data_IF_156530451835
#
_entry.id   IF_156530451835
#
_cell.length_a   1.000
_cell.length_b   1.000
_cell.length_c   1.000
_cell.angle_alpha   90.00
_cell.angle_beta   90.00
_cell.angle_gamma   90.00
#
_symmetry.space_group_name_H-M   'P 1'
#
loop_
_entity.id
_entity.type
_entity.pdbx_description
1 polymer ?
#
# COMPACT_ATOMS: atom_id res chain seq x y z
N UNK A 1 5.15 22.95 13.36
CA UNK A 1 5.59 22.81 11.74
C UNK A 1 5.35 21.25 12.29
N UNK A 2 4.62 20.22 10.97
CA UNK A 2 4.79 18.66 11.11
C UNK A 2 6.03 18.37 9.73
N UNK A 3 6.90 17.66 10.61
CA UNK A 3 8.25 17.44 10.03
C UNK A 3 8.07 16.00 9.57
N UNK A 4 7.87 14.97 8.42
CA UNK A 4 7.63 13.54 7.88
C UNK A 4 7.94 13.27 7.49
N UNK A 5 8.47 12.06 7.82
CA UNK A 5 9.91 11.23 7.29
C UNK A 5 8.67 10.37 6.79
N UNK A 6 8.94 9.58 5.45
CA UNK A 6 8.57 8.51 4.74
C UNK A 6 9.41 7.60 4.38
N UNK A 7 9.53 6.44 5.09
CA UNK A 7 10.00 5.27 5.25
C UNK A 7 9.73 4.72 3.87
N UNK A 8 10.53 4.27 3.05
CA UNK A 8 10.00 3.04 1.35
C UNK A 8 9.53 4.24 0.36
N UNK A 9 10.33 5.60 0.52
CA UNK A 9 9.74 6.60 -0.53
C UNK A 9 10.31 6.56 -1.79
N UNK A 10 10.51 5.35 -1.99
CA UNK A 10 11.37 4.85 -3.61
C UNK A 10 10.41 3.91 -4.09
N UNK A 11 9.27 3.33 -3.07
CA UNK A 11 8.21 2.30 -3.26
C UNK A 11 6.97 2.83 -4.33
N UNK A 12 6.40 1.36 -4.67
CA UNK A 12 5.12 2.13 -5.22
C UNK A 12 4.35 2.63 -4.40
N UNK A 13 4.06 3.01 -3.32
CA UNK A 13 2.75 4.06 -2.93
C UNK A 13 3.68 4.98 -2.76
N UNK A 14 4.98 4.95 -1.86
CA UNK A 14 5.49 5.87 -1.42
C UNK A 14 5.90 7.00 -2.20
N UNK A 15 5.99 6.76 -3.07
CA UNK A 15 6.75 7.64 -4.59
C UNK A 15 5.68 8.69 -4.92
N UNK A 16 4.38 8.43 -4.56
CA UNK A 16 3.25 9.10 -5.37
C UNK A 16 2.75 10.12 -3.92
N UNK A 17 3.04 8.91 -2.38
CA UNK A 17 2.66 9.63 -1.43
C UNK A 17 3.63 11.13 -1.44
N UNK A 18 4.63 10.96 -1.88
CA UNK A 18 5.95 11.87 -0.89
C UNK A 18 5.66 12.80 -1.68
N UNK A 19 5.18 13.36 -3.29
CA UNK A 19 4.95 14.13 -3.69
C UNK A 19 3.65 15.17 -3.38
N UNK A 20 2.86 14.14 -3.17
CA UNK A 20 1.26 14.75 -2.83
C UNK A 20 1.63 15.26 -1.08
N UNK A 21 2.40 14.59 -0.09
CA UNK A 21 2.37 15.22 1.07
C UNK A 21 3.62 16.42 0.77
N UNK A 22 4.01 16.28 -0.29
CA UNK A 22 5.22 17.86 -0.03
C UNK A 22 4.54 18.97 -0.98
N UNK A 23 3.59 18.72 -1.63
CA UNK A 23 2.58 19.90 -1.80
C UNK A 23 1.76 20.10 -0.94
N UNK A 24 1.36 19.32 0.33
CA UNK A 24 0.55 19.88 1.20
C UNK A 24 1.48 20.67 2.21
N UNK A 25 2.16 20.07 3.03
CA UNK A 25 3.11 20.34 3.95
C UNK A 25 4.70 20.98 3.60
N UNK A 26 5.17 21.46 2.48
CA UNK A 26 5.95 22.10 1.69
C UNK A 26 7.29 20.75 1.69
N UNK A 27 8.03 21.45 0.90
CA UNK A 27 9.12 20.10 0.05
C UNK A 27 10.05 19.95 1.39
N UNK A 28 10.47 20.63 1.57
CA UNK A 28 11.65 20.59 2.87
C UNK A 28 11.17 20.11 5.13
N UNK A 29 9.93 20.27 4.76
CA UNK A 29 8.94 19.59 5.39
C UNK A 29 8.98 18.05 5.37
N UNK A 30 8.90 17.22 4.15
CA UNK A 30 8.72 16.14 4.19
C UNK A 30 9.96 15.13 3.37
N UNK A 31 10.62 14.57 4.03
CA UNK A 31 12.14 14.17 4.11
C UNK A 31 11.74 12.31 3.35
N UNK A 32 12.13 12.34 2.07
CA UNK A 32 12.28 11.01 1.67
C UNK A 32 13.17 9.97 2.11
N UNK A 33 12.83 8.42 2.20
CA UNK A 33 14.06 7.36 2.30
C UNK A 33 13.63 6.04 1.84
N UNK A 34 14.63 5.83 1.24
CA UNK A 34 15.16 4.32 0.70
C UNK A 34 16.25 3.54 1.02
N UNK A 35 16.47 2.41 0.63
CA UNK A 35 17.86 1.66 0.78
C UNK A 35 18.57 1.47 -0.18
N UNK A 36 18.34 1.10 -1.47
CA UNK A 36 19.38 0.44 -2.45
C UNK A 36 18.32 0.77 -3.77
N UNK A 37 16.69 1.15 -3.86
CA UNK A 37 16.46 1.71 -5.20
C UNK A 37 16.50 3.09 -4.86
N UNK A 38 16.83 3.60 -6.25
CA UNK A 38 16.92 4.99 -6.40
C UNK A 38 14.91 5.69 -6.73
N UNK A 39 14.98 7.01 -5.75
CA UNK A 39 13.54 7.51 -5.68
C UNK A 39 13.52 8.24 -7.91
N UNK A 40 12.13 8.74 -8.03
CA UNK A 40 12.73 9.23 -9.05
C UNK A 40 12.87 10.58 -9.28
N UNK A 41 13.40 11.08 -10.26
CA UNK A 41 13.69 12.41 -10.63
C UNK A 41 12.89 13.40 -9.41
N UNK A 42 11.68 13.15 -10.17
CA UNK A 42 10.72 14.03 -9.31
C UNK A 42 11.07 14.35 -7.42
N UNK A 43 11.24 13.08 -7.13
CA UNK A 43 11.56 13.33 -6.04
C UNK A 43 12.63 13.83 -5.15
N UNK A 44 13.67 13.45 -6.27
CA UNK A 44 15.22 14.03 -6.18
C UNK A 44 14.72 15.26 -5.86
N UNK A 45 14.27 16.19 -7.30
CA UNK A 45 13.97 17.85 -7.32
C UNK A 45 13.38 18.65 -6.51
N UNK A 46 12.39 17.97 -5.92
CA UNK A 46 10.94 18.25 -5.12
C UNK A 46 11.46 18.30 -3.18
N UNK A 47 12.80 18.08 -2.72
CA UNK A 47 12.93 17.85 -1.84
C UNK A 47 14.35 16.85 -0.89
N UNK A 48 13.90 16.70 0.35
CA UNK A 48 15.27 16.04 1.02
C UNK A 48 14.81 14.37 0.55
N UNK A 49 16.11 13.44 0.50
CA UNK A 49 16.26 12.32 0.50
C UNK A 49 17.37 11.77 1.07
N UNK A 50 16.82 10.52 2.18
CA UNK A 50 18.28 10.04 2.58
C UNK A 50 18.28 8.80 2.47
N UNK A 51 19.91 7.87 2.06
CA UNK A 51 19.74 6.14 2.24
C UNK A 51 20.20 5.66 3.81
N UNK A 52 19.01 5.02 3.78
CA UNK A 52 19.32 4.19 5.35
C UNK A 52 18.22 2.74 4.95
N UNK A 53 18.22 2.02 6.47
CA UNK A 53 18.31 0.61 6.52
C UNK A 53 17.56 0.52 7.84
N UNK A 54 15.96 0.43 7.22
CA UNK A 54 14.98 0.75 8.49
C UNK A 54 15.04 -0.42 9.33
N UNK A 55 15.35 -1.06 8.98
CA UNK A 55 16.10 -2.61 10.30
C UNK A 55 17.54 -1.46 11.48
N UNK A 56 17.66 -0.80 10.87
CA UNK A 56 18.83 -0.20 11.54
C UNK A 56 18.63 1.22 12.45
N UNK A 57 18.54 0.25 13.69
CA UNK A 57 18.02 1.99 14.38
C UNK A 57 18.58 2.63 14.83
N UNK A 58 19.71 2.88 14.39
CA UNK A 58 20.67 4.24 14.62
C UNK A 58 20.83 5.11 13.67
N UNK A 59 20.79 4.53 12.43
CA UNK A 59 20.62 5.64 10.98
C UNK A 59 18.86 5.60 11.09
N UNK A 60 17.71 5.28 11.36
CA UNK A 60 16.52 5.98 11.48
C UNK A 60 16.45 7.02 12.87
N UNK A 61 17.50 6.69 13.78
CA UNK A 61 17.24 7.76 15.02
C UNK A 61 17.69 9.09 14.59
N UNK A 62 19.29 8.62 13.66
CA UNK A 62 19.89 9.89 13.06
C UNK A 62 19.29 11.07 12.23
N UNK A 63 18.42 10.19 11.52
CA UNK A 63 17.73 10.62 10.19
C UNK A 63 16.59 11.40 11.06
N UNK A 64 15.79 10.82 11.80
CA UNK A 64 15.01 11.79 12.68
C UNK A 64 15.32 12.81 13.07
N UNK A 65 16.05 12.88 13.87
CA UNK A 65 16.96 13.59 14.88
C UNK A 65 17.38 14.59 13.74
N UNK A 66 18.58 14.78 12.86
CA UNK A 66 18.65 15.38 11.68
C UNK A 66 17.47 16.38 11.33
N UNK A 67 15.98 15.94 11.26
CA UNK A 67 15.28 16.65 10.25
C UNK A 67 14.18 16.93 11.30
N UNK A 68 14.59 16.98 13.03
CA UNK A 68 13.35 16.89 13.70
C UNK A 68 11.78 16.45 13.33
N UNK A 69 12.55 15.11 13.12
CA UNK A 69 10.98 14.35 12.58
C UNK A 69 10.08 14.42 14.11
N UNK A 70 8.51 14.70 13.49
CA UNK A 70 7.72 14.43 14.42
C UNK A 70 6.23 13.47 14.08
N UNK A 71 6.53 13.26 12.48
CA UNK A 71 5.63 12.33 11.95
C UNK A 71 6.58 11.08 11.36
N UNK A 72 6.41 9.77 11.63
CA UNK A 72 6.96 8.67 10.53
C UNK A 72 5.65 8.36 9.33
N UNK A 73 5.56 8.23 8.18
CA UNK A 73 4.62 7.31 7.54
C UNK A 73 5.91 5.81 6.73
N UNK A 74 5.29 4.40 7.58
CA UNK A 74 6.73 3.37 7.65
C UNK A 74 6.11 2.71 6.34
N UNK A 75 6.52 3.07 5.03
CA UNK A 75 6.06 2.07 3.54
C UNK A 75 6.84 0.85 3.50
N UNK A 76 8.17 0.96 4.25
CA UNK A 76 8.99 0.01 3.89
C UNK A 76 8.46 -1.36 4.13
N UNK A 77 8.34 -2.66 3.52
CA UNK A 77 8.05 -3.96 3.79
C UNK A 77 8.10 -4.45 2.30
N UNK A 78 8.54 -5.97 2.73
CA UNK A 78 9.02 -6.98 1.63
C UNK A 78 7.21 -7.38 1.64
N UNK A 79 6.98 -7.73 0.15
CA UNK A 79 5.77 -8.16 -0.08
C UNK A 79 5.34 -9.60 0.00
N UNK A 80 4.10 -10.04 -0.46
CA UNK A 80 3.59 -11.19 -0.33
C UNK A 80 4.42 -12.66 -0.68
N UNK A 81 4.48 -12.45 -2.16
CA UNK A 81 5.52 -13.20 -2.82
C UNK A 81 6.70 -13.05 -2.69
N UNK A 82 7.22 -12.35 -2.47
CA UNK A 82 8.95 -11.90 -2.39
C UNK A 82 9.40 -12.77 -0.58
N UNK A 83 8.04 -12.43 -0.01
CA UNK A 83 7.64 -12.69 1.24
C UNK A 83 8.46 -14.30 1.47
N UNK A 84 7.50 -15.23 0.73
CA UNK A 84 7.69 -16.67 0.83
C UNK A 84 8.19 -17.09 0.42
N UNK A 85 9.16 -16.51 -0.50
CA UNK A 85 10.75 -17.17 -0.75
C UNK A 85 11.70 -16.66 -0.39
N UNK A 86 11.67 -15.45 1.22
CA UNK A 86 12.38 -15.38 1.88
C UNK A 86 12.22 -15.14 3.29
N UNK A 87 11.15 -15.67 3.69
CA UNK A 87 10.26 -15.41 5.32
C UNK A 87 11.09 -14.87 6.52
N UNK A 88 12.65 -15.16 6.78
CA UNK A 88 13.50 -14.67 7.65
C UNK A 88 13.52 -12.70 7.52
N UNK A 89 13.70 -12.95 6.13
CA UNK A 89 13.88 -11.32 5.06
C UNK A 89 12.61 -10.47 5.35
N UNK A 90 11.50 -10.96 5.74
CA UNK A 90 10.41 -10.17 5.38
C UNK A 90 10.16 -10.24 7.28
N UNK A 91 9.63 -11.14 8.05
CA UNK A 91 9.94 -10.46 9.15
C UNK A 91 11.12 -9.83 9.81
N UNK A 92 12.26 -9.30 9.30
CA UNK A 92 13.56 -8.86 9.77
C UNK A 92 12.37 -7.49 8.97
N UNK A 93 12.77 -6.68 8.02
CA UNK A 93 12.29 -5.88 7.51
C UNK A 93 10.71 -5.38 8.31
N UNK A 94 9.94 -6.12 7.90
CA UNK A 94 8.25 -5.84 8.27
C UNK A 94 8.46 -6.10 9.80
N UNK A 95 9.02 -6.59 10.32
CA UNK A 95 8.32 -6.51 12.08
C UNK A 95 9.96 -5.53 13.00
N UNK A 96 10.96 -5.79 12.70
CA UNK A 96 12.35 -5.32 13.29
C UNK A 96 12.18 -3.62 13.02
N UNK A 97 11.75 -3.51 11.44
CA UNK A 97 11.84 -2.11 11.18
C UNK A 97 10.30 -1.30 11.51
N UNK A 98 9.49 -1.94 11.51
CA UNK A 98 8.26 -1.39 12.66
C UNK A 98 8.60 -1.12 14.16
N UNK A 99 9.36 -1.94 14.55
CA UNK A 99 9.80 -1.74 16.22
C UNK A 99 10.37 -0.44 16.49
N UNK A 100 11.23 -0.37 15.77
CA UNK A 100 12.42 0.45 15.64
C UNK A 100 11.62 1.64 15.36
N UNK A 101 10.56 1.89 14.26
CA UNK A 101 10.03 3.01 13.86
C UNK A 101 8.64 3.42 14.82
N UNK A 102 8.38 2.52 15.88
CA UNK A 102 7.66 2.83 17.19
C UNK A 102 8.39 3.46 18.26
N UNK A 103 9.27 2.44 18.74
CA UNK A 103 10.13 3.15 19.88
C UNK A 103 10.97 4.60 19.11
N UNK A 104 11.49 4.36 18.23
CA UNK A 104 11.59 6.04 18.09
C UNK A 104 10.91 6.95 17.96
N UNK A 105 9.78 6.54 17.96
CA UNK A 105 8.61 7.65 17.56
C UNK A 105 8.16 7.78 19.31
N UNK A 106 7.76 6.64 19.86
CA UNK A 106 7.77 6.74 21.35
C UNK A 106 9.07 7.52 22.44
N UNK A 107 10.35 7.48 22.13
CA UNK A 107 11.81 8.06 22.92
C UNK A 107 11.62 9.61 22.59
N UNK A 108 11.29 9.70 21.09
CA UNK A 108 11.36 11.33 20.77
C UNK A 108 9.99 11.93 20.51
N UNK A 109 9.05 11.67 21.21
CA UNK A 109 7.45 11.77 22.04
C UNK A 109 7.09 12.41 20.56
N UNK A 110 7.22 11.34 19.63
CA UNK A 110 6.59 11.96 18.03
C UNK A 110 4.76 11.98 18.19
N UNK A 111 4.68 12.89 17.45
CA UNK A 111 3.09 13.06 17.33
C UNK A 111 2.34 11.76 16.45
N UNK A 112 3.11 11.41 15.44
CA UNK A 112 2.17 10.12 14.88
C UNK A 112 2.76 9.26 14.34
N UNK A 113 2.38 7.99 13.78
CA UNK A 113 2.96 6.96 13.51
C UNK A 113 1.96 6.54 12.56
N UNK A 114 2.37 6.53 11.17
CA UNK A 114 1.00 5.86 10.26
C UNK A 114 2.12 4.47 9.59
N UNK A 115 1.41 2.94 9.61
CA UNK A 115 1.89 1.81 9.02
C UNK A 115 0.68 1.24 8.72
N UNK A 116 1.06 1.11 7.04
CA UNK A 116 0.14 0.28 6.19
C UNK A 116 0.05 -1.02 6.70
N UNK A 117 -0.92 -1.27 7.04
CA UNK A 117 -1.20 -3.23 6.73
C UNK A 117 -1.84 -3.46 5.39
N UNK A 118 -2.55 -4.16 5.10
CA UNK A 118 -3.01 -4.97 3.88
C UNK A 118 -3.91 -5.87 4.14
N UNK A 119 -5.01 -6.08 3.46
CA UNK A 119 -5.82 -7.55 2.93
C UNK A 119 -5.01 -8.77 3.21
N UNK A 120 -3.89 -8.90 3.19
CA UNK A 120 -3.10 -10.34 3.30
C UNK A 120 -3.20 -10.66 4.90
N UNK A 121 -3.49 -9.95 5.43
CA UNK A 121 -4.17 -9.98 7.45
C UNK A 121 -5.48 -11.24 7.45
N UNK A 122 -5.94 -11.14 6.43
CA UNK A 122 -6.99 -11.76 6.11
C UNK A 122 -6.74 -13.49 5.82
N UNK A 123 -7.16 -14.53 5.99
CA UNK A 123 -7.18 -16.01 5.90
C UNK A 123 -8.12 -17.01 5.73
N UNK A 124 -7.85 -18.25 6.01
CA UNK A 124 -9.19 -19.16 6.33
C UNK A 124 -10.02 -18.41 7.60
N UNK A 125 -11.45 -18.67 7.66
CA UNK A 125 -12.20 -18.62 8.29
C UNK A 125 -12.78 -17.26 7.96
N UNK A 126 -12.06 -16.47 7.47
CA UNK A 126 -12.57 -14.66 7.34
C UNK A 126 -13.50 -14.89 6.29
N UNK A 127 -14.85 -14.60 6.43
CA UNK A 127 -15.78 -14.45 5.06
C UNK A 127 -15.26 -13.76 3.79
N UNK A 128 -15.63 -14.65 2.81
CA UNK A 128 -15.01 -13.92 1.68
C UNK A 128 -15.78 -12.74 1.60
N UNK A 129 -17.22 -12.60 1.29
CA UNK A 129 -17.70 -11.48 0.99
C UNK A 129 -18.20 -10.20 2.33
N UNK A 130 -17.57 -8.88 1.87
CA UNK A 130 -17.54 -8.23 2.76
C UNK A 130 -17.30 -8.39 4.15
N UNK A 131 -15.37 -9.04 4.17
CA UNK A 131 -15.01 -9.11 5.16
C UNK A 131 -15.20 -8.37 6.58
N UNK A 132 -15.74 -8.59 7.62
CA UNK A 132 -16.07 -7.54 8.31
C UNK A 132 -14.68 -6.70 9.04
N UNK A 133 -14.76 -5.50 9.77
CA UNK A 133 -13.83 -5.08 10.91
C UNK A 133 -13.05 -5.85 11.52
N UNK A 134 -13.84 -6.14 12.12
CA UNK A 134 -13.69 -7.46 13.70
C UNK A 134 -14.37 -8.78 13.13
N UNK A 135 -12.77 -9.88 12.81
CA UNK A 135 -13.20 -11.05 12.53
C UNK A 135 -12.00 -11.69 12.35
N UNK A 136 -12.04 -12.85 11.84
CA UNK A 136 -10.53 -14.11 12.48
C UNK A 136 -9.98 -13.62 11.73
N UNK A 137 -8.35 -13.37 11.95
CA UNK A 137 -7.34 -12.79 10.98
C UNK A 137 -6.35 -14.30 10.85
N UNK A 138 -6.15 -14.69 10.41
CA UNK A 138 -5.37 -16.26 9.76
C UNK A 138 -4.69 -16.13 8.58
N UNK A 139 -3.55 -15.39 8.45
CA UNK A 139 -3.11 -15.41 7.20
C UNK A 139 -1.87 -16.21 6.81
N UNK A 140 -2.15 -16.85 5.97
CA UNK A 140 -1.30 -18.20 5.41
C UNK A 140 -0.27 -17.83 4.98
N UNK A 141 0.20 -16.58 4.52
CA UNK A 141 1.71 -15.67 4.28
C UNK A 141 2.46 -15.11 5.16
N UNK A 142 3.94 -15.37 5.13
CA UNK A 142 4.74 -14.28 6.16
C UNK A 142 4.46 -13.22 6.56
N UNK A 143 3.90 -12.60 5.45
CA UNK A 143 3.86 -10.86 4.83
C UNK A 143 1.99 -10.59 5.65
N UNK A 144 1.60 -11.74 5.69
CA UNK A 144 0.19 -11.42 6.10
C UNK A 144 0.51 -11.48 7.83
N UNK A 145 1.02 -12.65 8.21
CA UNK A 145 1.63 -12.76 9.69
C UNK A 145 1.91 -11.69 10.44
N UNK A 146 3.37 -10.67 9.43
CA UNK A 146 3.88 -9.42 10.11
C UNK A 146 2.85 -8.13 9.93
N UNK A 147 1.75 -8.44 8.79
CA UNK A 147 0.55 -7.46 9.57
C UNK A 147 0.25 -7.54 10.22
N UNK A 148 -0.60 -8.22 10.52
CA UNK A 148 -1.06 -9.02 11.63
C UNK A 148 -0.67 -8.41 12.62
N UNK A 149 0.66 -9.15 13.10
CA UNK A 149 1.48 -8.86 14.33
C UNK A 149 1.88 -7.11 14.40
N UNK A 150 1.80 -6.47 13.42
CA UNK A 150 1.68 -4.86 13.34
C UNK A 150 0.63 -4.57 13.46
N UNK A 151 -0.22 -4.59 13.26
CA UNK A 151 -1.68 -4.08 13.65
C UNK A 151 -1.55 -4.27 15.44
N UNK A 152 -2.12 -5.21 15.72
CA UNK A 152 -1.63 -5.32 17.24
C UNK A 152 -0.80 -4.70 18.17
N UNK A 153 0.97 -4.89 17.40
CA UNK A 153 2.24 -3.78 17.84
C UNK A 153 1.78 -2.49 17.94
N UNK A 154 0.54 -2.08 16.98
CA UNK A 154 0.43 -0.69 16.62
C UNK A 154 -0.96 -0.21 18.10
N UNK A 155 -1.74 -0.94 18.08
CA UNK A 155 -2.81 -0.56 18.77
C UNK A 155 -1.90 -0.99 20.38
N UNK A 156 -0.96 -1.86 20.40
CA UNK A 156 -0.61 -2.02 21.71
C UNK A 156 0.10 -0.57 22.03
N UNK A 157 1.04 0.38 21.24
CA UNK A 157 1.69 1.04 21.30
C UNK A 157 0.45 2.70 21.85
N UNK A 158 -0.81 2.48 21.08
CA UNK A 158 -1.40 3.43 21.47
C UNK A 158 -2.22 3.31 22.94
N UNK A 159 -2.67 2.06 23.24
CA UNK A 159 -2.89 2.10 24.62
C UNK A 159 -1.88 1.88 25.82
N UNK A 160 -1.17 1.46 25.57
CA UNK A 160 0.16 1.40 26.78
C UNK A 160 0.71 2.75 26.96
N UNK A 161 1.24 3.81 25.35
CA UNK A 161 2.05 4.67 25.74
C UNK A 161 1.08 5.94 25.35
N UNK A 162 -0.17 5.67 24.86
CA UNK A 162 -0.47 6.90 24.19
C UNK A 162 0.04 7.89 22.72
N UNK A 163 0.90 6.68 21.93
CA UNK A 163 0.88 7.09 20.75
C UNK A 163 0.24 7.39 19.67
N UNK A 164 0.24 8.01 19.30
CA UNK A 164 -0.94 7.91 18.01
C UNK A 164 -0.73 7.37 16.79
N UNK A 165 -1.13 5.93 16.62
CA UNK A 165 -0.43 4.81 15.88
C UNK A 165 -1.91 5.13 14.56
N UNK A 166 -1.96 4.40 13.37
CA UNK A 166 -2.81 4.86 12.65
C UNK A 166 -2.45 4.04 11.41
N UNK A 167 -2.73 2.82 10.70
CA UNK A 167 -2.87 2.20 9.85
C UNK A 167 -4.21 1.97 8.95
N UNK A 168 -3.94 1.35 7.66
CA UNK A 168 -5.02 0.98 6.85
C UNK A 168 -5.03 -0.52 5.94
N UNK A 169 -5.35 -1.22 6.30
CA UNK A 169 -5.41 -2.23 5.17
C UNK A 169 -5.74 -2.21 4.22
N UNK A 170 -4.43 -2.20 3.11
CA UNK A 170 -4.54 -1.88 1.68
C UNK A 170 -5.24 -3.09 1.08
N UNK A 171 -6.30 -2.91 0.23
CA UNK A 171 -6.26 -3.70 -1.02
C UNK A 171 -5.28 -3.76 -2.11
N UNK A 172 -5.34 -4.66 -3.11
CA UNK A 172 -4.82 -4.31 -4.48
C UNK A 172 -4.50 -3.29 -4.52
N UNK A 173 -3.45 -2.13 -5.15
CA UNK A 173 -3.07 -1.52 -5.49
C UNK A 173 -2.65 -1.01 -6.63
N UNK A 174 -3.51 -0.28 -7.63
CA UNK A 174 -2.94 -0.26 -8.69
C UNK A 174 -2.66 1.13 -9.29
N UNK A 175 -1.87 1.53 -10.19
CA UNK A 175 -1.17 2.86 -10.38
C UNK A 175 -0.32 2.79 -11.73
N UNK A 176 -0.35 3.68 -12.87
CA UNK A 176 0.31 3.81 -14.13
C UNK A 176 1.70 4.32 -13.63
N UNK A 177 2.03 4.92 -12.77
CA UNK A 177 3.20 5.49 -12.30
C UNK A 177 4.61 4.23 -12.22
N UNK A 178 4.06 3.24 -11.05
CA UNK A 178 5.42 2.46 -10.49
C UNK A 178 5.09 1.21 -10.91
N UNK A 179 5.67 0.39 -11.58
CA UNK A 179 5.93 -1.18 -12.04
C UNK A 179 5.59 -1.95 -11.12
N UNK A 180 5.00 -3.13 -11.19
CA UNK A 180 4.59 -4.27 -9.95
C UNK A 180 5.83 -4.35 -9.46
N UNK A 181 5.96 -4.93 -8.12
CA UNK A 181 6.76 -4.72 -7.13
C UNK A 181 6.66 -6.68 -6.70
N UNK A 182 6.15 -7.47 -7.52
CA UNK A 182 6.41 -8.63 -6.65
C UNK A 182 5.39 -9.15 -5.55
N UNK A 183 3.78 -8.16 -5.70
CA UNK A 183 2.98 -8.40 -4.92
C UNK A 183 1.83 -9.61 -5.57
N UNK A 184 1.06 -9.95 -5.05
CA UNK A 184 -0.07 -11.30 -5.50
C UNK A 184 -0.77 -10.43 -6.71
N UNK A 185 -1.70 -9.13 -6.60
CA UNK A 185 -2.39 -8.70 -7.22
C UNK A 185 -1.49 -7.70 -8.38
N UNK A 186 -0.43 -7.69 -8.18
CA UNK A 186 0.46 -6.95 -9.55
C UNK A 186 -0.29 -7.47 -11.01
N UNK A 187 -0.98 -8.17 -11.17
CA UNK A 187 -1.56 -8.67 -12.24
C UNK A 187 -2.66 -7.36 -13.12
N UNK A 188 -3.23 -7.38 -11.76
CA UNK A 188 -4.52 -6.06 -12.07
C UNK A 188 -3.27 -4.45 -12.43
N UNK A 189 -2.17 -4.29 -12.37
CA UNK A 189 -1.42 -3.31 -13.09
C UNK A 189 -0.33 -4.04 -14.21
N UNK A 190 0.10 -5.07 -14.56
CA UNK A 190 0.47 -5.64 -15.69
C UNK A 190 -0.02 -5.41 -16.65
N UNK A 191 -1.54 -6.06 -16.46
CA UNK A 191 -2.60 -5.95 -17.38
C UNK A 191 -2.79 -4.85 -18.90
N UNK A 192 -2.69 -3.63 -18.27
CA UNK A 192 -2.80 -2.53 -18.60
C UNK A 192 -1.51 -2.07 -19.48
N UNK A 193 -0.19 -2.52 -19.15
CA UNK A 193 1.09 -2.45 -19.93
C UNK A 193 1.09 -3.43 -20.99
N UNK A 194 0.66 -4.44 -21.14
CA UNK A 194 0.96 -5.48 -21.85
C UNK A 194 -0.44 -5.02 -22.30
N UNK A 195 -1.68 -4.86 -22.37
CA UNK A 195 -2.74 -4.40 -23.23
C UNK A 195 -2.25 -3.32 -24.25
N UNK A 196 -1.40 -1.91 -23.78
CA UNK A 196 -0.83 -1.04 -24.51
C UNK A 196 0.07 -1.36 -25.34
N UNK A 197 1.17 -2.71 -24.54
CA UNK A 197 2.55 -3.11 -25.38
C UNK A 197 2.19 -3.84 -27.21
N UNK A 198 1.30 -4.93 -26.32
CA UNK A 198 1.12 -6.17 -26.94
C UNK A 198 -0.28 -6.61 -27.42
N UNK A 199 -0.99 -5.68 -26.86
CA UNK A 199 -2.34 -6.15 -26.89
C UNK A 199 -3.13 -7.86 -26.16
N UNK A 200 -1.96 -8.68 -25.69
CA UNK A 200 -2.17 -9.66 -25.17
C UNK A 200 -1.50 -9.55 -23.69
N UNK A 201 -1.93 -10.61 -22.74
CA UNK A 201 -2.04 -10.54 -21.19
C UNK A 201 -1.88 -12.01 -21.22
N UNK A 202 -1.55 -13.14 -20.60
CA UNK A 202 -1.66 -14.29 -19.99
C UNK A 202 -1.27 -13.84 -18.20
N UNK A 203 -2.49 -14.26 -17.73
CA UNK A 203 -2.24 -13.66 -16.26
C UNK A 203 -2.18 -14.90 -15.39
N UNK A 204 -1.73 -14.84 -14.22
CA UNK A 204 -0.90 -15.98 -13.41
C UNK A 204 -1.92 -15.96 -12.04
N UNK A 205 -3.06 -16.14 -12.14
CA UNK A 205 -4.48 -16.27 -11.82
C UNK A 205 -5.52 -16.36 -12.64
N UNK A 206 -6.65 -16.85 -12.15
CA UNK A 206 -7.40 -17.52 -12.76
C UNK A 206 -7.81 -16.53 -13.34
N UNK A 207 -9.43 -16.39 -14.55
CA UNK A 207 -10.83 -15.64 -14.77
C UNK A 207 -11.50 -14.57 -13.71
N UNK A 208 -12.12 -15.91 -12.87
CA UNK A 208 -13.09 -15.42 -11.81
C UNK A 208 -12.24 -14.96 -10.51
N UNK A 209 -11.13 -14.73 -10.27
CA UNK A 209 -10.19 -14.51 -9.25
C UNK A 209 -10.70 -13.18 -8.63
N UNK A 210 -11.59 -13.12 -7.55
CA UNK A 210 -12.17 -11.69 -7.22
C UNK A 210 -11.48 -10.65 -6.12
N UNK A 211 -10.81 -9.92 -6.36
CA UNK A 211 -10.04 -9.32 -4.75
C UNK A 211 -10.73 -7.81 -4.75
N UNK A 212 -10.33 -7.47 -3.65
CA UNK A 212 -10.67 -6.17 -3.30
C UNK A 212 -9.24 -5.03 -3.79
N UNK A 213 -9.98 -4.21 -4.59
CA UNK A 213 -8.89 -3.29 -5.43
C UNK A 213 -8.87 -1.78 -4.90
N UNK A 214 -7.69 -0.75 -5.26
CA UNK A 214 -7.74 0.47 -5.02
C UNK A 214 -7.05 0.92 -6.37
N UNK A 215 -7.81 2.23 -6.69
CA UNK A 215 -6.52 2.93 -7.63
C UNK A 215 -5.72 3.81 -6.70
N UNK A 216 -4.49 4.32 -6.88
CA UNK A 216 -3.53 4.90 -5.96
C UNK A 216 -4.12 6.68 -6.05
N UNK A 217 -4.78 7.11 -6.93
CA UNK A 217 -5.25 8.43 -6.27
C UNK A 217 -5.78 8.50 -5.15
N UNK A 218 -6.58 6.98 -4.94
CA UNK A 218 -7.90 7.27 -3.79
C UNK A 218 -7.22 6.38 -2.33
N UNK A 219 -5.72 5.33 -3.18
CA UNK A 219 -5.09 4.88 -1.86
C UNK A 219 -4.40 6.63 -1.21
N UNK A 220 -3.43 7.25 -1.90
CA UNK A 220 -3.01 8.53 -1.39
C UNK A 220 -4.12 9.21 -0.38
N UNK A 221 -5.12 9.43 -1.23
CA UNK A 221 -6.41 9.96 -0.33
C UNK A 221 -6.09 9.89 1.19
N UNK A 222 -6.59 8.11 0.93
CA UNK A 222 -7.30 7.59 2.43
C UNK A 222 -6.17 7.44 3.16
N UNK A 223 -4.77 7.70 3.01
CA UNK A 223 -3.44 7.75 3.64
C UNK A 223 -3.27 9.31 4.57
N UNK A 224 -3.76 10.09 3.73
CA UNK A 224 -3.88 11.49 3.82
C UNK A 224 -5.05 11.81 4.88
N UNK A 225 -6.30 11.67 4.44
CA UNK A 225 -7.55 11.47 5.05
C UNK A 225 -7.27 10.83 6.70
N UNK A 226 -6.73 9.61 6.68
CA UNK A 226 -6.66 9.08 7.86
C UNK A 226 -5.38 9.62 8.59
N UNK A 227 -4.57 10.25 8.39
CA UNK A 227 -3.47 10.74 8.80
C UNK A 227 -3.53 12.37 9.59
N UNK A 228 -4.92 13.02 8.60
CA UNK A 228 -5.33 14.22 9.04
C UNK A 228 -6.81 14.25 9.90
N UNK A 229 -7.27 13.17 9.97
CA UNK A 229 -8.80 12.64 11.24
C UNK A 229 -8.03 13.05 12.43
N UNK A 230 -9.21 13.20 13.33
CA UNK A 230 -9.42 13.60 14.92
C UNK A 230 -8.94 12.30 15.26
N UNK A 231 -7.63 12.27 15.91
CA UNK A 231 -7.18 10.82 16.59
C UNK A 231 -8.79 10.30 17.53
N UNK A 232 -9.13 11.19 18.35
CA UNK A 232 -10.44 11.29 19.78
C UNK A 232 -11.32 10.74 18.73
N UNK A 233 -11.80 10.96 18.01
CA UNK A 233 -12.55 10.13 17.02
C UNK A 233 -12.51 9.14 16.36
N UNK A 234 -11.54 8.29 16.46
CA UNK A 234 -11.26 6.68 16.23
C UNK A 234 -11.31 6.14 17.04
N UNK A 235 -12.20 5.10 16.90
CA UNK A 235 -12.18 3.58 17.54
C UNK A 235 -11.44 2.42 17.26
N UNK A 236 -10.82 2.38 16.07
CA UNK A 236 -9.91 1.15 15.33
C UNK A 236 -8.63 2.49 15.07
N UNK A 237 -7.59 1.79 15.24
CA UNK A 237 -6.34 2.69 14.85
C UNK A 237 -5.35 1.91 13.63
N UNK A 238 -4.85 1.18 14.52
CA UNK A 238 -3.63 0.53 13.08
C UNK A 238 -4.12 -0.53 11.95
N UNK A 239 -5.79 -0.68 11.56
CA UNK A 239 -5.95 -1.84 11.02
C UNK A 239 -7.60 -1.41 10.62
N UNK A 240 -7.70 0.12 10.16
CA UNK A 240 -9.01 0.27 9.18
C UNK A 240 -8.98 -0.91 7.72
N UNK A 241 -10.43 -1.54 7.42
CA UNK A 241 -10.59 -1.63 6.41
C UNK A 241 -11.08 -0.52 5.29
N UNK A 242 -10.33 -0.61 4.20
CA UNK A 242 -10.67 0.39 3.16
C UNK A 242 -10.89 -0.33 1.79
N UNK A 243 -12.27 -0.10 1.30
CA UNK A 243 -12.91 -0.49 0.55
C UNK A 243 -12.85 0.81 -1.04
N UNK A 244 -12.72 0.20 -2.13
CA UNK A 244 -12.26 0.79 -3.35
C UNK A 244 -13.54 -0.11 -3.90
N UNK A 245 -13.17 -0.98 -4.86
CA UNK A 245 -13.63 -1.89 -6.15
C UNK A 245 -13.35 -2.82 -5.29
N UNK A 246 -14.25 -4.11 -6.24
CA UNK A 246 -13.91 -5.11 -6.36
C UNK A 246 -14.09 -6.18 -7.53
N UNK A 247 -13.77 -6.29 -8.12
CA UNK A 247 -13.97 -7.37 -9.71
C UNK A 247 -13.08 -8.77 -9.55
N UNK A 248 -13.58 -9.38 -10.63
CA UNK A 248 -12.57 -10.60 -11.63
C UNK A 248 -11.88 -10.36 -12.10
N UNK A 249 -11.11 -10.97 -12.75
CA UNK A 249 -9.74 -10.92 -13.75
C UNK A 249 -10.78 -10.56 -15.11
N UNK A 250 -11.67 -11.30 -15.39
CA UNK A 250 -12.35 -11.31 -16.62
C UNK A 250 -13.12 -9.61 -16.68
N UNK A 251 -14.05 -9.11 -15.70
CA UNK A 251 -14.06 -8.15 -15.70
C UNK A 251 -13.41 -6.55 -15.86
N UNK A 252 -11.82 -6.64 -15.31
CA UNK A 252 -11.01 -6.15 -15.31
C UNK A 252 -10.43 -5.99 -17.42
N UNK A 253 -10.25 -7.20 -17.55
CA UNK A 253 -9.99 -7.69 -19.39
C UNK A 253 -11.42 -7.11 -20.12
N UNK A 254 -12.72 -7.26 -19.77
CA UNK A 254 -13.67 -6.99 -20.32
C UNK A 254 -13.71 -5.27 -20.57
N UNK A 255 -13.73 -4.51 -19.03
CA UNK A 255 -13.68 -3.08 -18.87
C UNK A 255 -12.34 -2.27 -20.18
N UNK A 256 -10.92 -3.09 -20.33
CA UNK A 256 -9.88 -3.09 -21.24
C UNK A 256 -10.70 -3.32 -22.45
N UNK A 257 -11.68 -4.54 -23.14
CA UNK A 257 -11.31 -4.36 -24.26
C UNK A 257 -12.41 -3.54 -24.65
N UNK A 258 -13.24 -2.71 -23.99
CA UNK A 258 -14.31 -1.84 -24.62
C UNK A 258 -13.32 -0.56 -25.20
N UNK A 259 -11.99 -0.35 -24.42
CA UNK A 259 -11.16 0.81 -25.12
C UNK A 259 -10.30 0.54 -26.25
N UNK A 260 -9.83 -1.06 -26.16
CA UNK A 260 -8.70 -1.33 -27.07
C UNK A 260 -9.87 -3.10 -27.92
N UNK A 261 -10.55 -2.90 -28.38
CA UNK A 261 -11.21 -4.01 -29.03
C UNK A 261 -10.11 -5.38 -29.64
N UNK A 262 -8.65 -5.15 -29.71
CA UNK A 262 -8.06 -6.76 -30.46
C UNK A 262 -7.49 -7.02 -28.89
N UNK A 263 -7.45 -6.51 -27.54
CA UNK A 263 -7.12 -7.14 -26.63
C UNK A 263 -7.44 -8.61 -26.27
N UNK A 264 -6.87 -9.73 -26.14
CA UNK A 264 -6.71 -10.63 -25.98
C UNK A 264 -6.39 -11.40 -24.40
N UNK A 265 -6.65 -12.32 -23.49
CA UNK A 265 -6.41 -12.59 -22.13
C UNK A 265 -6.31 -14.01 -22.36
N UNK A 266 -5.10 -14.58 -21.83
CA UNK A 266 -5.08 -16.30 -21.64
C UNK A 266 -4.74 -16.44 -19.91
N UNK A 267 -5.19 -17.21 -19.12
CA UNK A 267 -4.85 -17.72 -17.88
C UNK A 267 -4.30 -19.11 -17.77
N UNK A 268 -2.86 -19.15 -16.70
CA UNK A 268 -1.70 -19.44 -16.78
C UNK A 268 -1.79 -19.25 -14.88
N UNK A 269 -2.35 -20.07 -13.54
CA UNK A 269 -2.35 -19.67 -12.33
C UNK A 269 -0.96 -20.45 -11.94
N UNK A 270 -0.21 -19.90 -11.30
CA UNK A 270 0.85 -19.58 -11.02
C UNK A 270 0.61 -20.31 -8.78
N UNK A 271 1.78 -19.98 -8.23
CA UNK A 271 1.58 -20.42 -6.78
C UNK A 271 0.92 -19.34 -6.14
N UNK A 272 0.57 -17.84 -6.84
CA UNK A 272 -0.07 -16.42 -6.15
C UNK A 272 -1.39 -16.94 -6.19
N UNK A 273 -1.97 -18.15 -7.11
CA UNK A 273 -3.52 -17.97 -7.06
C UNK A 273 -3.71 -18.90 -5.79
N UNK A 274 -3.11 -19.23 -4.76
CA UNK A 274 -3.06 -20.01 -3.40
C UNK A 274 -3.64 -18.94 -2.69
N UNK A 275 -2.42 -18.03 -3.10
CA UNK A 275 -2.46 -16.55 -2.09
C UNK A 275 -3.50 -15.78 -2.22
N UNK A 276 -4.07 -15.55 -3.75
CA UNK A 276 -5.16 -14.92 -3.49
C UNK A 276 -6.88 -15.65 -3.22
N UNK A 277 -6.59 -17.04 -3.56
CA UNK A 277 -7.79 -17.77 -2.70
C UNK A 277 -7.81 -17.68 -1.43
N UNK A 278 -6.79 -17.38 -0.72
CA UNK A 278 -6.66 -17.21 0.94
C UNK A 278 -7.42 -15.72 1.52
N UNK A 279 -7.69 -14.96 0.20
CA UNK A 279 -7.86 -13.50 0.27
C UNK A 279 -9.47 -13.21 0.36
N UNK A 280 -10.10 -12.50 1.51
CA UNK A 280 -11.55 -11.97 0.68
C UNK A 280 -12.15 -11.22 -0.32
N UNK A 281 -13.44 -11.61 -1.33
CA UNK A 281 -13.24 -11.05 -2.47
C UNK A 281 -13.36 -9.43 -2.07
N UNK A 282 -14.10 -8.97 -1.01
CA UNK A 282 -14.34 -7.96 -0.54
C UNK A 282 -14.47 -7.83 0.85
N UNK A 283 -14.16 -5.72 1.22
CA UNK A 283 -14.01 -5.92 2.54
C UNK A 283 -15.31 -4.82 2.76
N UNK A 284 -15.55 -4.93 4.39
CA UNK A 284 -16.64 -4.08 5.22
C UNK A 284 -16.07 -2.69 5.50
N UNK A 285 -16.23 -1.68 4.87
CA UNK A 285 -14.96 -0.35 5.04
C UNK A 285 -16.15 0.76 5.87
N UNK A 286 -17.09 -0.06 6.50
CA UNK A 286 -17.89 1.17 7.22
C UNK A 286 -17.24 1.80 8.44
N UNK A 287 -16.23 1.01 9.48
CA UNK A 287 -15.99 1.93 9.98
C UNK A 287 -15.02 2.91 9.70
N UNK A 288 -13.99 3.05 8.42
CA UNK A 288 -13.48 4.06 7.92
C UNK A 288 -14.34 5.38 7.71
N UNK A 289 -15.47 4.66 6.70
CA UNK A 289 -16.56 5.79 6.57
C UNK A 289 -17.43 6.32 7.83
N UNK A 290 -17.45 5.95 8.59
CA UNK A 290 -17.92 6.46 9.83
C UNK A 290 -17.28 7.34 10.59
N UNK A 291 -15.90 6.36 11.08
CA UNK A 291 -14.77 7.49 11.61
C UNK A 291 -14.26 8.81 11.10
N UNK A 292 -13.71 8.72 10.00
CA UNK A 292 -12.94 9.50 9.38
C UNK A 292 -13.54 10.03 7.57
N UNK A 293 -14.33 9.76 7.55
CA UNK A 293 -15.32 10.12 6.37
C UNK A 293 -14.83 9.20 5.01
N UNK A 294 -14.00 8.30 5.05
CA UNK A 294 -13.19 7.43 3.81
C UNK A 294 -14.57 7.51 2.95
N UNK A 295 -14.14 7.91 1.46
CA UNK A 295 -15.10 7.92 0.32
C UNK A 295 -14.39 7.80 -0.67
N UNK A 296 -13.97 6.59 -1.83
CA UNK A 296 -13.53 6.32 -2.68
C UNK A 296 -14.15 7.18 -3.98
N UNK A 297 -12.83 7.78 -4.97
CA UNK A 297 -13.59 8.59 -6.27
C UNK A 297 -13.73 7.28 -7.19
N UNK A 298 -12.77 6.41 -7.70
CA UNK A 298 -12.41 5.83 -8.58
C UNK A 298 -13.71 4.56 -8.82
N UNK A 299 -14.46 4.14 -9.80
CA UNK A 299 -14.85 2.63 -10.35
C UNK A 299 -13.93 2.32 -11.35
N UNK A 300 -14.06 1.32 -11.84
CA UNK A 300 -13.49 0.46 -12.80
C UNK A 300 -12.89 1.04 -13.96
N UNK A 301 -14.44 1.85 -14.58
CA UNK A 301 -14.08 2.09 -15.82
C UNK A 301 -13.48 3.70 -15.82
N UNK A 302 -13.88 4.21 -14.51
CA UNK A 302 -12.65 5.49 -14.36
C UNK A 302 -11.48 5.14 -14.66
N UNK A 303 -10.93 4.39 -13.73
CA UNK A 303 -9.69 3.72 -13.29
C UNK A 303 -9.00 3.41 -14.56
N UNK A 304 -9.79 2.37 -15.56
CA UNK A 304 -9.04 1.77 -16.60
C UNK A 304 -9.00 2.70 -17.46
N UNK A 305 -10.00 4.27 -17.44
CA UNK A 305 -9.70 5.10 -18.54
C UNK A 305 -8.13 6.06 -17.98
N UNK A 306 -8.31 5.89 -17.52
CA UNK A 306 -7.14 6.87 -16.72
C UNK A 306 -5.58 6.03 -17.02
N UNK A 307 -5.66 4.49 -16.07
CA UNK A 307 -4.57 3.83 -16.52
C UNK A 307 -4.37 3.74 -18.14
N UNK A 308 -5.07 3.19 -18.94
CA UNK A 308 -4.45 3.43 -20.04
C UNK A 308 -4.30 4.87 -20.87
N UNK A 309 -4.89 5.82 -20.39
CA UNK A 309 -4.35 6.77 -21.07
C UNK A 309 -2.96 7.36 -20.65
N UNK A 310 -2.78 7.14 -19.67
CA UNK A 310 -1.51 7.74 -18.93
C UNK A 310 -0.21 6.39 -19.43
N UNK A 311 -0.67 5.45 -19.34
CA UNK A 311 0.78 4.05 -19.80
C UNK A 311 0.67 4.22 -21.82
N UNK A 312 -0.31 4.25 -22.31
CA UNK A 312 -0.55 4.96 -23.62
C UNK A 312 0.87 6.37 -24.01
N UNK A 313 0.63 7.31 -22.81
CA UNK A 313 1.70 7.98 -22.97
C UNK A 313 2.60 8.07 -22.79
N UNK A 314 3.37 7.66 -21.98
CA UNK A 314 4.68 6.66 -21.50
C UNK A 314 4.75 6.06 -22.59
N UNK A 315 4.09 5.22 -22.86
CA UNK A 315 4.61 4.00 -24.49
C UNK A 315 4.72 5.09 -25.78
N UNK A 316 4.22 6.00 -25.88
CA UNK A 316 4.14 6.89 -27.18
C UNK A 316 5.51 7.42 -26.76
N UNK A 317 5.86 7.90 -25.88
CA UNK A 317 7.35 8.85 -25.12
C UNK A 317 8.72 7.59 -25.20
N UNK A 318 7.96 6.21 -25.25
CA UNK A 318 9.24 5.87 -25.57
C UNK A 318 10.16 5.36 -23.75
N UNK A 319 9.24 5.58 -23.02
CA UNK A 319 9.49 5.70 -21.28
C UNK A 319 8.83 4.18 -20.86
N UNK A 320 8.63 3.50 -21.72
CA UNK A 320 8.22 2.15 -21.28
C UNK A 320 8.13 0.78 -23.08
#
# INVERSE_FOLDING_TARGET
MERILVVGAAGQIGSELILTLRSIYGNENVIGSGRKTAPSEAVLQTGPFEYFNAVNREELYNVCKKYDVNIIINMAAILSAVGEQNPMLAWDVNMNGLLNTLEIAREMEMKQVLVPSSIAVFGPGTPLDKAPQETVLKPTTMYGLTKVAGELLGDYYVRRYGLDVRGLRYPGIISHETLPGGGTTDYAVAIYYEAIKHKKYTCFVKEDTRLPMMYMPDCIKATIDLMQADFSTLKHHSDFNVGAMSFSVAELAESIKKRIPEFTISYEPDFRQQIADSWPNDVDDTAARKEWGWAPKYDLEAMTDDMLKNIKIKHDKGLI
#
